data_IF_816468321179
#
_entry.id   IF_816468321179
#
_cell.length_a   1.000
_cell.length_b   1.000
_cell.length_c   1.000
_cell.angle_alpha   90.00
_cell.angle_beta   90.00
_cell.angle_gamma   90.00
#
_symmetry.space_group_name_H-M   'P 1'
#
loop_
_entity.id
_entity.type
_entity.pdbx_description
1 polymer ?
#
# COMPACT_ATOMS: atom_id res chain seq x y z
N UNK A 1 49.69 -0.92 -12.91
CA UNK A 1 48.88 -2.03 -13.06
C UNK A 1 48.15 -2.17 -11.93
N UNK A 2 48.67 -2.47 -10.83
CA UNK A 2 48.11 -2.76 -9.81
C UNK A 2 47.06 -1.94 -8.34
N UNK A 3 47.18 -0.74 -9.16
CA UNK A 3 46.35 0.30 -8.26
C UNK A 3 44.86 0.20 -8.97
N UNK A 4 44.82 -0.06 -10.42
CA UNK A 4 43.64 -0.27 -11.13
C UNK A 4 42.89 -1.51 -10.86
N UNK A 5 43.34 -2.64 -10.16
CA UNK A 5 43.02 -3.52 -9.97
C UNK A 5 42.37 -3.31 -7.98
N UNK A 6 42.77 -2.63 -7.83
CA UNK A 6 42.51 -2.81 -6.13
C UNK A 6 40.96 -1.73 -6.08
N UNK A 7 41.09 -1.02 -7.12
CA UNK A 7 39.96 0.07 -6.96
C UNK A 7 38.63 -0.58 -7.72
N UNK A 8 38.97 -1.03 -8.95
CA UNK A 8 37.92 -2.31 -9.06
C UNK A 8 37.63 -3.37 -8.26
N UNK A 9 38.17 -4.09 -7.38
CA UNK A 9 38.26 -4.79 -6.58
C UNK A 9 36.87 -4.12 -5.11
N UNK A 10 37.34 -3.15 -4.66
CA UNK A 10 37.01 -2.32 -3.74
C UNK A 10 35.64 -1.63 -4.18
N UNK A 11 35.28 -1.56 -5.69
CA UNK A 11 34.11 -1.12 -5.89
C UNK A 11 33.15 -2.15 -6.27
N UNK A 12 33.75 -3.53 -6.83
CA UNK A 12 32.59 -4.93 -6.83
C UNK A 12 32.04 -5.02 -4.89
N UNK A 13 33.03 -4.87 -4.03
CA UNK A 13 32.62 -5.04 -3.24
C UNK A 13 31.75 -4.17 -2.28
N UNK A 14 31.57 -2.69 -2.49
CA UNK A 14 31.10 -2.26 -2.32
C UNK A 14 29.59 -2.30 -2.35
N UNK A 15 29.45 -2.56 -4.18
CA UNK A 15 28.14 -2.95 -4.81
C UNK A 15 27.82 -4.14 -4.41
N UNK A 16 28.38 -5.25 -3.83
CA UNK A 16 27.89 -6.27 -3.39
C UNK A 16 26.96 -6.19 -2.16
N UNK A 17 27.75 -5.28 -1.22
CA UNK A 17 26.55 -4.77 0.36
C UNK A 17 25.44 -4.18 -0.27
N UNK A 18 25.54 -3.50 -1.59
CA UNK A 18 24.03 -3.00 -1.51
C UNK A 18 22.75 -3.82 -2.08
N UNK A 19 23.50 -4.64 -3.01
CA UNK A 19 23.00 -6.01 -3.65
C UNK A 19 22.48 -7.13 -2.45
N UNK A 20 23.25 -7.19 -0.98
CA UNK A 20 22.46 -8.18 -0.16
C UNK A 20 21.81 -7.45 1.39
N UNK A 21 21.75 -5.88 0.89
CA UNK A 21 20.93 -5.53 2.16
C UNK A 21 19.25 -4.94 1.60
N UNK A 22 19.06 -5.70 0.70
CA UNK A 22 17.94 -5.44 -0.07
C UNK A 22 17.09 -6.78 -0.49
N UNK A 23 17.67 -7.40 0.76
CA UNK A 23 16.51 -9.37 1.45
C UNK A 23 16.18 -8.70 2.33
N UNK A 24 14.57 -8.50 2.32
CA UNK A 24 13.67 -8.66 3.47
C UNK A 24 13.23 -7.19 4.52
N UNK A 25 12.92 -5.95 3.39
CA UNK A 25 12.13 -5.32 4.06
C UNK A 25 10.60 -6.18 3.65
N UNK A 26 10.15 -6.86 4.13
CA UNK A 26 9.01 -7.65 3.64
C UNK A 26 8.28 -6.79 4.78
N UNK A 27 7.86 -5.85 4.52
CA UNK A 27 6.74 -4.85 5.23
C UNK A 27 5.74 -5.36 6.13
N UNK A 28 6.52 -6.51 7.17
CA UNK A 28 5.56 -6.80 8.57
C UNK A 28 5.38 -5.60 9.06
N UNK A 29 4.43 -4.03 8.46
CA UNK A 29 3.17 -3.64 9.12
C UNK A 29 2.10 -4.45 8.45
N UNK A 30 1.49 -5.16 9.98
CA UNK A 30 0.75 -5.66 10.60
C UNK A 30 -0.46 -4.69 10.32
N UNK A 31 -0.94 -4.09 8.92
CA UNK A 31 -1.69 -2.91 8.45
C UNK A 31 -2.88 -3.93 8.91
N UNK A 32 -3.62 -2.80 9.27
CA UNK A 32 -5.14 -3.15 9.65
C UNK A 32 -6.55 -3.40 9.03
N UNK A 33 -5.67 -4.30 8.22
CA UNK A 33 -6.71 -4.73 7.34
C UNK A 33 -8.13 -5.81 7.90
N UNK A 34 -9.47 -4.70 6.73
CA UNK A 34 -10.57 -5.68 8.00
C UNK A 34 -11.15 -5.72 6.24
N UNK A 35 -12.02 -7.00 6.28
CA UNK A 35 -12.87 -7.05 5.05
C UNK A 35 -14.31 -6.39 5.44
N UNK A 36 -14.78 -5.02 4.92
CA UNK A 36 -16.25 -4.56 4.98
C UNK A 36 -16.82 -5.32 4.54
N UNK A 37 -16.86 -5.47 3.20
CA UNK A 37 -18.04 -6.04 2.10
C UNK A 37 -17.27 -7.33 1.06
N UNK A 38 -18.10 -7.90 0.50
CA UNK A 38 -17.99 -8.47 -0.68
C UNK A 38 -19.36 -8.58 -1.42
N UNK A 39 -19.21 -8.52 -2.67
CA UNK A 39 -20.40 -8.77 -3.41
C UNK A 39 -20.00 -9.89 -4.77
N UNK A 40 -20.44 -10.84 -4.78
CA UNK A 40 -19.90 -12.30 -5.55
C UNK A 40 -20.51 -11.99 -6.99
N UNK A 41 -21.60 -11.05 -7.00
CA UNK A 41 -22.19 -10.86 -8.63
C UNK A 41 -20.77 -9.36 -9.50
N UNK A 42 -20.33 -8.48 -8.85
CA UNK A 42 -19.44 -7.52 -9.28
C UNK A 42 -18.04 -8.44 -8.73
N UNK A 43 -17.96 -8.86 -8.14
CA UNK A 43 -16.67 -9.58 -7.63
C UNK A 43 -15.89 -8.50 -7.10
N UNK A 44 -16.16 -6.96 -6.44
CA UNK A 44 -15.82 -6.01 -5.88
C UNK A 44 -15.95 -6.43 -4.25
N UNK A 45 -14.44 -6.28 -3.42
CA UNK A 45 -14.66 -6.31 -2.28
C UNK A 45 -14.24 -5.26 -1.83
N UNK A 46 -15.04 -4.36 -0.50
CA UNK A 46 -14.62 -3.49 -0.11
C UNK A 46 -13.03 -3.38 1.23
N UNK A 47 -12.20 -3.05 1.89
CA UNK A 47 -11.37 -2.90 2.65
C UNK A 47 -11.52 -1.78 3.59
N UNK A 48 -11.16 -2.25 4.92
CA UNK A 48 -10.28 -0.99 5.43
C UNK A 48 -9.08 -1.32 5.66
N UNK A 49 -8.21 -0.37 5.76
CA UNK A 49 -6.98 0.05 5.69
C UNK A 49 -6.44 0.85 6.65
N UNK A 50 -5.89 0.86 7.73
CA UNK A 50 -5.46 2.00 8.28
C UNK A 50 -6.98 2.82 8.63
N UNK A 51 -7.70 2.76 8.47
CA UNK A 51 -9.19 3.13 9.19
C UNK A 51 -9.91 3.95 7.82
N UNK A 52 -9.25 3.82 6.69
CA UNK A 52 -9.79 4.18 5.14
C UNK A 52 -9.97 3.19 4.42
N UNK A 53 -11.28 3.26 3.91
CA UNK A 53 -12.05 2.23 2.72
C UNK A 53 -11.13 2.27 1.30
N UNK A 54 -10.80 0.84 0.57
CA UNK A 54 -10.57 0.84 -0.57
C UNK A 54 -11.93 -0.31 -1.36
N UNK A 55 -12.24 -0.40 -2.57
CA UNK A 55 -12.63 -0.94 -2.87
C UNK A 55 -11.40 -1.83 -3.70
N UNK A 56 -11.46 -2.94 -3.86
CA UNK A 56 -10.75 -4.05 -4.56
C UNK A 56 -11.45 -4.99 -5.63
N UNK A 57 -11.04 -5.44 -6.64
CA UNK A 57 -11.50 -5.75 -7.58
C UNK A 57 -10.96 -6.57 -8.21
N UNK A 58 -10.53 -7.85 -8.22
CA UNK A 58 -10.10 -9.34 -8.77
C UNK A 58 -10.15 -9.82 -9.54
N UNK A 59 -9.94 -9.89 -10.73
CA UNK A 59 -10.83 -11.02 -11.74
C UNK A 59 -9.66 -11.87 -12.82
N UNK A 60 -9.69 -13.22 -12.35
CA UNK A 60 -8.31 -13.98 -12.68
C UNK A 60 -6.90 -13.69 -12.81
N UNK A 61 -6.57 -13.09 -11.33
CA UNK A 61 -5.18 -13.16 -11.22
C UNK A 61 -4.90 -11.58 -11.45
N UNK A 62 -5.67 -10.81 -12.22
CA UNK A 62 -5.87 -9.27 -12.14
C UNK A 62 -6.56 -8.62 -11.39
N UNK A 63 -6.37 -7.05 -11.17
CA UNK A 63 -6.99 -6.50 -9.93
C UNK A 63 -6.68 -5.28 -9.79
N UNK A 64 -7.43 -4.34 -9.24
CA UNK A 64 -6.82 -3.25 -8.74
C UNK A 64 -7.49 -2.56 -7.11
N UNK A 65 -6.67 -1.98 -6.83
CA UNK A 65 -6.89 -1.41 -5.56
C UNK A 65 -7.13 0.25 -5.95
N UNK A 66 -8.49 0.44 -5.45
CA UNK A 66 -8.91 1.38 -5.52
C UNK A 66 -9.41 2.57 -4.07
N UNK A 67 -9.02 3.70 -3.82
CA UNK A 67 -9.39 4.44 -2.68
C UNK A 67 -10.70 4.92 -2.96
N UNK A 68 -11.55 4.72 -2.18
CA UNK A 68 -13.11 4.93 -2.22
C UNK A 68 -12.93 7.02 -1.34
N UNK A 69 -13.94 7.65 -2.18
CA UNK A 69 -14.01 8.93 -1.43
C UNK A 69 -15.16 9.46 -1.42
N UNK A 70 -15.30 10.41 -0.84
CA UNK A 70 -16.52 11.06 0.08
C UNK A 70 -16.30 12.16 0.24
N UNK A 71 -17.84 12.65 -0.38
CA UNK A 71 -17.92 14.47 0.08
C UNK A 71 -17.92 15.09 0.76
N UNK A 72 -16.68 15.98 1.73
CA UNK A 72 -16.27 16.70 2.40
C UNK A 72 -16.85 18.01 2.52
N UNK A 73 -17.20 18.85 3.45
CA UNK A 73 -17.23 20.46 3.94
C UNK A 73 -16.03 20.84 3.12
N UNK A 74 -14.78 20.61 2.77
CA UNK A 74 -13.78 21.35 1.85
C UNK A 74 -13.30 20.51 0.67
N UNK A 75 -14.04 19.81 0.27
CA UNK A 75 -13.77 19.12 -0.91
C UNK A 75 -13.88 17.44 -0.34
N UNK A 76 -13.38 16.64 -1.97
CA UNK A 76 -13.38 15.30 -1.81
C UNK A 76 -12.42 14.70 -0.71
N UNK A 77 -12.86 13.98 0.38
CA UNK A 77 -11.81 13.58 1.07
C UNK A 77 -11.66 11.50 1.01
N UNK A 78 -10.70 10.77 1.13
CA UNK A 78 -10.56 9.62 1.60
C UNK A 78 -11.74 9.15 2.49
N UNK A 79 -12.82 8.57 2.28
CA UNK A 79 -13.54 7.60 2.90
C UNK A 79 -12.98 7.24 4.30
N UNK A 80 -14.19 7.00 5.63
CA UNK A 80 -13.13 6.11 6.47
C UNK A 80 -14.20 4.94 7.19
N UNK A 81 -13.54 4.41 7.58
CA UNK A 81 -14.21 2.83 7.71
C UNK A 81 -15.58 2.65 8.61
N UNK A 82 -15.22 3.64 9.60
CA UNK A 82 -16.50 3.74 10.87
C UNK A 82 -17.17 5.23 10.68
N UNK A 83 -18.08 5.40 11.56
CA UNK A 83 -19.55 6.03 11.21
C UNK A 83 -18.71 7.55 10.83
N UNK A 84 -19.50 8.62 9.82
CA UNK A 84 -19.02 9.66 9.56
C UNK A 84 -19.36 10.65 10.60
N UNK A 85 -18.89 11.26 11.53
CA UNK A 85 -19.15 12.30 12.70
C UNK A 85 -20.05 12.97 12.22
N UNK A 86 -21.46 12.46 13.19
CA UNK A 86 -22.54 12.99 13.05
C UNK A 86 -22.31 14.52 12.81
N UNK A 87 -22.80 15.32 11.59
CA UNK A 87 -22.96 16.71 11.05
C UNK A 87 -23.35 17.24 12.63
N UNK A 88 -21.87 18.64 12.34
CA UNK A 88 -22.77 19.70 13.48
C UNK A 88 -24.23 20.11 13.37
N UNK A 89 -24.87 19.68 14.77
CA UNK A 89 -25.91 20.71 14.88
C UNK A 89 -25.80 21.66 14.59
N UNK A 90 -26.20 22.45 13.30
CA UNK A 90 -26.47 24.32 12.98
C UNK A 90 -27.29 24.74 13.91
#
# INVERSE_FOLDING_TARGET
MQTVKLVSLAAMLALSVCLTGCKDFEAKASQDVSLISYSETTRLREYCVNGYRYLVHKDYGTGGLTQMWEDGPNGPRPMRCGPLPEKPVL
#
